data_IF_569883889127
#
_entry.id   IF_569883889127
#
_cell.length_a   1.000
_cell.length_b   1.000
_cell.length_c   1.000
_cell.angle_alpha   90.00
_cell.angle_beta   90.00
_cell.angle_gamma   90.00
#
_symmetry.space_group_name_H-M   'P 1'
#
loop_
_entity.id
_entity.type
_entity.pdbx_description
1 polymer ?
#
# COMPACT_ATOMS: atom_id res chain seq x y z
N UNK A 1 -10.04 13.89 2.50
CA UNK A 1 -9.97 15.45 2.73
C UNK A 1 -11.23 16.33 1.82
N UNK A 2 -12.26 17.05 2.41
CA UNK A 2 -13.55 17.59 1.41
C UNK A 2 -12.59 18.71 1.25
N UNK A 3 -11.36 19.18 0.62
CA UNK A 3 -10.87 20.31 -0.27
C UNK A 3 -10.23 20.02 -1.84
N UNK A 4 -10.19 20.93 -1.98
CA UNK A 4 -9.35 20.37 -3.45
C UNK A 4 -7.72 19.91 -3.33
N UNK A 5 -7.12 19.37 -4.01
CA UNK A 5 -5.93 18.91 -4.26
C UNK A 5 -5.09 19.81 -5.85
N UNK A 6 -5.95 19.88 -6.38
CA UNK A 6 -5.65 20.71 -7.61
C UNK A 6 -4.31 21.94 -7.59
N UNK A 7 -3.65 21.49 -8.33
CA UNK A 7 -2.23 22.35 -8.46
C UNK A 7 -1.65 22.27 -6.96
N UNK A 8 -1.72 21.89 -5.91
CA UNK A 8 -1.10 21.32 -4.87
C UNK A 8 0.30 20.65 -5.28
N UNK A 9 1.29 21.11 -4.93
CA UNK A 9 2.39 20.36 -5.62
C UNK A 9 3.07 19.43 -5.11
N UNK A 10 3.03 17.92 -5.18
CA UNK A 10 3.19 16.44 -4.86
C UNK A 10 4.01 16.55 -3.62
N UNK A 11 4.86 17.43 -2.87
CA UNK A 11 5.92 17.21 -1.97
C UNK A 11 4.74 17.50 -0.21
N UNK A 12 4.10 18.53 -1.36
CA UNK A 12 3.27 18.64 0.49
C UNK A 12 2.09 17.86 0.52
N UNK A 13 1.58 17.04 -0.30
CA UNK A 13 0.28 16.22 0.10
C UNK A 13 0.99 15.10 1.10
N UNK A 14 1.89 14.63 1.55
CA UNK A 14 2.37 14.14 2.33
C UNK A 14 1.56 14.61 4.29
N UNK A 15 2.45 16.08 3.95
CA UNK A 15 1.79 16.53 5.19
C UNK A 15 0.17 16.78 5.53
N UNK A 16 -0.37 16.57 4.03
CA UNK A 16 -1.77 16.21 4.07
C UNK A 16 -2.46 14.89 4.47
N UNK A 17 -1.59 14.13 4.64
CA UNK A 17 -1.91 13.20 4.96
C UNK A 17 -1.95 11.83 4.27
N UNK A 18 -1.43 12.66 2.57
CA UNK A 18 -1.65 11.47 1.44
C UNK A 18 -0.27 10.65 1.53
N UNK A 19 -0.39 9.48 1.54
CA UNK A 19 0.92 8.71 0.94
C UNK A 19 0.79 7.70 -0.39
N UNK A 20 1.79 7.80 -1.06
CA UNK A 20 1.55 6.79 -2.38
C UNK A 20 2.96 5.99 -2.03
N UNK A 21 2.78 4.56 -2.23
CA UNK A 21 3.77 3.47 -3.06
C UNK A 21 3.45 3.24 -4.32
N UNK A 22 4.32 4.00 -5.02
CA UNK A 22 4.45 3.75 -6.92
C UNK A 22 5.05 2.21 -6.56
N UNK A 23 4.52 1.79 -8.31
CA UNK A 23 5.41 0.97 -9.14
C UNK A 23 6.82 0.77 -8.81
N UNK A 24 7.34 0.23 -8.78
CA UNK A 24 8.62 0.21 -8.56
C UNK A 24 9.56 0.07 -6.82
N UNK A 25 8.51 0.16 -5.97
CA UNK A 25 8.72 0.58 -4.32
C UNK A 25 9.42 1.60 -4.07
N UNK A 26 10.57 2.67 -4.39
CA UNK A 26 10.94 3.90 -4.06
C UNK A 26 12.02 3.70 -3.06
N UNK A 27 12.27 2.59 -2.76
CA UNK A 27 13.24 2.65 -1.08
C UNK A 27 14.82 2.95 -1.37
N UNK A 28 15.29 3.74 -0.41
CA UNK A 28 16.48 3.88 -0.02
C UNK A 28 17.71 2.93 0.34
N UNK A 29 18.22 2.73 -1.24
CA UNK A 29 18.80 1.47 -1.10
C UNK A 29 19.76 1.05 -0.53
N UNK A 30 20.83 2.75 -0.05
CA UNK A 30 21.85 2.44 1.03
C UNK A 30 21.73 2.91 2.22
N UNK A 31 20.54 3.35 2.53
CA UNK A 31 19.86 2.93 3.86
C UNK A 31 19.40 1.72 4.02
N UNK A 32 20.01 1.63 5.68
CA UNK A 32 19.46 0.47 6.22
C UNK A 32 17.45 0.02 6.05
N UNK A 33 17.20 -1.27 6.44
CA UNK A 33 15.97 -1.52 6.47
C UNK A 33 15.58 -0.27 7.68
N UNK A 34 15.67 -0.40 8.82
CA UNK A 34 15.19 0.43 10.08
C UNK A 34 15.35 1.90 9.70
N UNK A 35 16.21 2.54 8.95
CA UNK A 35 16.48 4.00 8.28
C UNK A 35 15.74 4.27 7.41
N UNK A 36 15.39 3.54 5.88
CA UNK A 36 14.23 3.47 5.53
C UNK A 36 12.91 3.54 6.04
N UNK A 37 12.16 2.72 7.43
CA UNK A 37 11.27 2.59 8.08
C UNK A 37 10.98 4.23 8.24
N UNK A 38 12.36 4.48 9.19
CA UNK A 38 12.62 6.16 9.90
C UNK A 38 12.07 7.44 9.06
N UNK A 39 12.33 7.06 7.81
CA UNK A 39 12.51 7.94 6.55
C UNK A 39 10.98 8.23 6.58
N UNK A 40 10.20 7.33 6.58
CA UNK A 40 8.67 6.94 6.77
C UNK A 40 8.00 8.56 7.91
N UNK A 41 8.80 8.19 9.07
CA UNK A 41 7.99 9.73 9.84
C UNK A 41 8.73 10.56 9.68
N UNK A 42 9.50 11.20 8.70
CA UNK A 42 10.28 12.48 8.58
C UNK A 42 9.37 13.73 9.23
N UNK A 43 8.16 13.51 8.93
CA UNK A 43 7.56 14.85 9.51
C UNK A 43 6.67 14.66 10.42
N UNK A 44 6.88 13.64 11.16
CA UNK A 44 6.61 13.22 12.51
C UNK A 44 7.30 13.40 13.65
N UNK A 45 7.71 14.08 14.62
CA UNK A 45 8.01 14.73 16.71
C UNK A 45 8.11 13.69 17.44
N UNK A 46 7.15 12.58 17.10
CA UNK A 46 6.96 11.52 18.36
C UNK A 46 7.46 10.57 18.15
N UNK A 47 8.72 10.50 19.37
CA UNK A 47 9.83 9.35 18.87
C UNK A 47 8.94 7.86 19.46
N UNK A 48 8.42 7.70 20.41
CA UNK A 48 7.69 6.59 21.53
C UNK A 48 6.77 6.08 20.55
N UNK A 49 5.75 7.25 19.75
CA UNK A 49 4.61 6.24 18.12
C UNK A 49 5.60 6.00 17.30
N UNK A 50 6.55 6.84 16.58
CA UNK A 50 7.65 6.51 15.89
C UNK A 50 8.27 5.06 16.16
N UNK A 51 8.52 4.74 17.09
CA UNK A 51 9.28 3.12 17.70
C UNK A 51 8.06 2.28 17.80
N UNK A 52 6.97 2.48 17.90
CA UNK A 52 5.68 1.79 18.23
C UNK A 52 5.78 1.24 16.90
N UNK A 53 5.42 2.34 15.85
CA UNK A 53 5.12 1.78 14.59
C UNK A 53 5.91 1.05 13.46
N UNK A 54 7.08 1.27 13.69
CA UNK A 54 8.30 0.43 13.40
C UNK A 54 8.86 -0.93 13.89
N UNK A 55 8.07 -1.15 15.51
CA UNK A 55 7.98 -2.85 16.08
C UNK A 55 6.11 -3.20 15.45
N UNK A 56 5.75 -2.28 15.47
CA UNK A 56 4.31 -3.08 14.73
C UNK A 56 4.80 -3.67 13.16
N UNK A 57 5.18 -2.49 12.48
CA UNK A 57 5.86 -3.08 10.70
C UNK A 57 6.47 -4.12 11.11
N UNK A 58 7.15 -4.34 11.95
CA UNK A 58 8.11 -5.83 11.89
C UNK A 58 7.19 -6.74 12.40
N UNK A 59 6.21 -6.59 13.00
CA UNK A 59 5.29 -7.66 13.47
C UNK A 59 4.35 -7.89 12.20
N UNK A 60 4.01 -6.87 11.29
CA UNK A 60 3.76 -7.48 9.82
C UNK A 60 4.43 -8.32 9.06
N UNK A 61 6.06 -7.93 8.85
CA UNK A 61 7.27 -8.17 8.24
C UNK A 61 7.81 -8.53 8.86
N UNK A 62 8.26 -9.69 9.41
CA UNK A 62 9.34 -10.22 10.22
C UNK A 62 10.79 -10.44 9.84
N UNK A 63 10.45 -10.75 8.20
CA UNK A 63 11.96 -10.75 7.66
C UNK A 63 11.80 -9.65 7.41
N UNK A 64 11.94 -8.40 7.59
CA UNK A 64 12.33 -7.18 7.21
C UNK A 64 13.06 -6.67 8.99
N UNK A 65 12.95 -7.80 10.39
CA UNK A 65 13.14 -7.67 11.48
C UNK A 65 14.27 -8.23 11.69
N UNK A 66 13.94 -9.43 10.86
CA UNK A 66 15.49 -10.35 11.04
C UNK A 66 16.63 -9.55 10.36
N UNK A 67 16.48 -8.79 9.52
CA UNK A 67 17.22 -8.13 8.97
C UNK A 67 17.41 -6.57 8.92
N UNK A 68 17.17 -6.00 10.05
CA UNK A 68 16.76 -4.55 10.73
C UNK A 68 18.24 -3.61 9.88
N UNK A 69 19.22 -4.31 10.32
CA UNK A 69 20.51 -3.38 10.23
C UNK A 69 21.06 -3.57 8.46
N UNK A 70 20.89 -4.10 7.82
CA UNK A 70 20.97 -4.42 6.00
C UNK A 70 20.51 -3.71 5.41
N UNK A 71 21.17 -3.67 4.41
CA UNK A 71 20.97 -2.27 3.25
C UNK A 71 19.66 -2.43 2.62
N UNK A 72 18.73 -2.00 2.72
CA UNK A 72 17.57 -2.24 1.42
C UNK A 72 17.55 -2.43 0.29
N UNK A 73 18.76 -2.05 -0.51
CA UNK A 73 19.46 -2.13 -1.54
C UNK A 73 19.34 -4.31 -2.12
N UNK A 74 19.83 -4.58 -1.01
CA UNK A 74 20.32 -6.13 -1.02
C UNK A 74 19.06 -6.97 -0.53
N UNK A 75 17.89 -6.62 -0.66
CA UNK A 75 16.25 -7.32 -0.59
C UNK A 75 15.91 -7.80 -1.78
N UNK A 76 15.46 -8.85 -1.80
CA UNK A 76 14.71 -9.23 -2.61
C UNK A 76 13.44 -8.12 -3.21
N UNK A 77 12.79 -8.08 -4.12
CA UNK A 77 12.16 -7.64 -4.66
C UNK A 77 10.83 -7.29 -4.29
N UNK A 78 10.51 -8.66 -3.37
CA UNK A 78 9.21 -8.52 -2.56
C UNK A 78 9.34 -8.20 -1.12
N UNK A 79 10.49 -8.43 -0.98
CA UNK A 79 10.77 -7.50 0.86
C UNK A 79 11.06 -6.17 0.60
N UNK A 80 11.59 -5.76 -0.49
CA UNK A 80 11.67 -4.11 -0.55
C UNK A 80 10.19 -3.41 -0.85
N UNK A 81 9.44 -4.47 -1.66
CA UNK A 81 7.45 -3.73 -1.51
C UNK A 81 7.04 -3.78 0.24
N UNK A 82 7.70 -4.51 0.49
CA UNK A 82 7.15 -4.97 2.28
C UNK A 82 7.62 -3.60 2.88
N UNK A 83 9.29 -3.02 2.54
CA UNK A 83 9.61 -1.84 3.08
C UNK A 83 8.92 -0.48 2.62
N UNK A 84 8.70 -0.56 1.54
CA UNK A 84 8.05 0.68 0.82
C UNK A 84 6.82 0.65 1.79
N UNK A 85 5.93 -0.35 1.63
CA UNK A 85 4.80 -0.15 3.00
C UNK A 85 4.51 0.08 3.90
N UNK A 86 5.46 -0.59 4.47
CA UNK A 86 6.38 -0.18 5.89
C UNK A 86 6.35 1.03 6.33
N UNK A 87 7.14 2.07 5.14
CA UNK A 87 7.55 3.46 5.58
C UNK A 87 6.66 3.83 5.15
N UNK A 88 5.55 3.84 4.19
CA UNK A 88 4.40 4.80 3.87
C UNK A 88 3.27 4.41 5.13
N UNK A 89 3.63 3.32 5.73
CA UNK A 89 2.09 3.44 6.93
C UNK A 89 3.06 4.17 8.25
N UNK A 90 4.40 4.03 8.45
CA UNK A 90 4.42 5.08 9.23
C UNK A 90 4.54 6.00 9.26
N UNK A 91 4.38 6.82 8.17
CA UNK A 91 3.66 8.31 8.16
C UNK A 91 2.24 8.21 8.81
N UNK A 92 1.51 7.61 9.14
CA UNK A 92 0.42 7.43 9.50
C UNK A 92 -0.63 8.36 8.60
N UNK A 93 -1.10 8.22 7.38
CA UNK A 93 -1.39 9.10 6.06
C UNK A 93 -2.61 8.76 6.70
N UNK A 94 -3.77 9.67 6.34
CA UNK A 94 -4.84 9.80 6.03
C UNK A 94 -5.52 8.60 4.99
N UNK A 95 -5.07 9.09 3.79
CA UNK A 95 -5.73 7.96 2.74
C UNK A 95 -3.86 7.44 2.38
N UNK A 96 -3.97 5.91 1.92
CA UNK A 96 -2.97 4.97 1.53
C UNK A 96 -3.01 5.14 -0.18
N UNK A 97 -2.57 5.48 -1.09
CA UNK A 97 -2.40 4.88 -2.43
C UNK A 97 -1.38 3.77 -2.47
N UNK A 98 -1.78 2.63 -2.90
CA UNK A 98 -1.25 1.45 -3.19
C UNK A 98 -1.52 1.15 -4.73
N UNK A 99 -0.14 1.05 -5.50
CA UNK A 99 0.01 1.12 -7.02
C UNK A 99 0.71 -0.22 -7.58
N UNK A 100 -0.44 -1.06 -7.93
CA UNK A 100 0.22 -2.89 -8.25
C UNK A 100 1.25 -3.15 -7.12
N UNK A 101 0.76 -2.60 -5.77
CA UNK A 101 1.73 -3.62 -4.43
C UNK A 101 1.62 -5.19 -4.85
N UNK A 102 0.77 -5.60 -6.02
CA UNK A 102 0.96 -7.47 -5.91
C UNK A 102 2.17 -7.72 -7.20
N UNK A 103 2.05 -6.94 -8.09
CA UNK A 103 2.84 -6.91 -9.52
C UNK A 103 4.42 -8.06 -9.06
N UNK A 104 4.55 -8.91 -10.18
CA UNK A 104 5.57 -9.50 -10.04
C UNK A 104 6.02 -10.31 -8.45
N UNK A 105 5.23 -10.41 -7.74
CA UNK A 105 5.69 -11.11 -6.30
C UNK A 105 4.94 -12.59 -6.15
N UNK A 106 5.68 -13.01 -5.04
CA UNK A 106 5.18 -15.13 -5.35
C UNK A 106 3.38 -14.84 -4.45
N UNK A 107 3.03 -15.56 -5.02
CA UNK A 107 1.58 -16.05 -4.27
C UNK A 107 1.33 -15.42 -2.89
N UNK A 108 2.39 -16.02 -1.74
CA UNK A 108 2.66 -15.95 -0.79
C UNK A 108 2.36 -14.56 -0.51
N UNK A 109 3.41 -13.78 -0.81
CA UNK A 109 3.48 -12.19 -0.73
C UNK A 109 2.84 -11.59 -1.09
N UNK A 110 2.09 -11.86 -2.31
CA UNK A 110 0.68 -11.15 -2.86
C UNK A 110 -0.39 -11.30 -0.90
N UNK A 111 -0.05 -12.55 -0.63
CA UNK A 111 -1.36 -12.88 0.31
C UNK A 111 -0.95 -11.94 1.62
N UNK A 112 0.10 -12.11 2.18
CA UNK A 112 0.45 -11.09 2.80
C UNK A 112 0.50 -9.61 3.05
N UNK A 113 0.67 -9.07 1.58
CA UNK A 113 0.58 -7.41 1.51
C UNK A 113 -1.17 -7.41 1.30
N UNK A 114 -2.36 -8.30 1.00
CA UNK A 114 -3.40 -7.85 1.48
C UNK A 114 -3.79 -7.83 2.94
N UNK A 115 -3.45 -9.20 3.39
CA UNK A 115 -3.62 -9.15 5.16
C UNK A 115 -3.24 -7.46 5.49
N UNK A 116 -2.22 -7.19 5.07
CA UNK A 116 -2.05 -5.90 5.49
C UNK A 116 -2.81 -5.07 5.19
N UNK A 117 -3.21 -4.67 4.36
CA UNK A 117 -3.74 -3.48 3.60
C UNK A 117 -5.42 -3.50 4.30
N UNK A 118 -5.87 -4.95 4.42
CA UNK A 118 -7.08 -5.12 5.82
C UNK A 118 -6.99 -4.77 7.13
N UNK A 119 -5.83 -4.88 7.58
CA UNK A 119 -5.43 -4.90 8.68
C UNK A 119 -5.76 -3.73 8.99
N UNK A 120 -4.81 -2.49 8.21
CA UNK A 120 -4.71 -0.81 8.41
C UNK A 120 -6.07 -0.22 8.11
N UNK A 121 -6.92 -0.96 6.98
CA UNK A 121 -7.68 -0.60 6.78
C UNK A 121 -8.94 -0.80 7.79
N UNK A 122 -8.72 -1.51 8.53
CA UNK A 122 -9.27 -1.94 9.91
C UNK A 122 -9.60 -1.13 11.30
N UNK A 123 -7.96 -0.54 10.91
CA UNK A 123 -7.65 0.34 11.83
C UNK A 123 -8.33 1.94 11.41
N UNK A 124 -8.50 1.93 10.44
CA UNK A 124 -9.41 3.06 10.13
C UNK A 124 -8.10 4.08 9.27
N UNK A 125 -7.28 3.68 8.48
CA UNK A 125 -6.26 3.98 7.17
C UNK A 125 -7.69 4.37 6.10
N UNK A 126 -7.81 5.12 5.19
CA UNK A 126 -8.46 4.70 4.36
C UNK A 126 -7.13 4.26 3.05
N UNK A 127 -7.34 3.12 2.14
CA UNK A 127 -6.82 3.15 0.95
C UNK A 127 -7.41 3.08 -0.04
N UNK A 128 -6.77 3.41 -1.24
CA UNK A 128 -6.99 3.20 -2.37
C UNK A 128 -5.88 2.32 -2.91
N UNK A 129 -6.65 0.98 -3.69
CA UNK A 129 -5.66 0.39 -3.78
C UNK A 129 -5.66 0.44 -5.79
N UNK A 130 -4.69 0.28 -6.85
CA UNK A 130 -4.84 -0.01 -7.90
C UNK A 130 -3.82 -1.40 -8.28
N UNK A 131 -4.97 -2.19 -8.96
CA UNK A 131 -4.69 -3.63 -8.84
C UNK A 131 -5.03 -4.01 -10.52
N UNK A 132 -4.09 -5.16 -11.47
CA UNK A 132 -4.43 -5.44 -12.51
C UNK A 132 -5.11 -6.47 -11.79
N UNK A 133 -5.29 -7.24 -10.83
CA UNK A 133 -6.27 -8.43 -10.72
C UNK A 133 -7.43 -8.18 -9.90
N UNK A 134 -8.61 -7.71 -10.94
CA UNK A 134 -9.35 -7.32 -10.11
C UNK A 134 -10.17 -8.39 -9.19
N UNK A 135 -9.79 -9.47 -9.24
CA UNK A 135 -10.25 -10.61 -7.84
C UNK A 135 -10.21 -10.04 -6.96
N UNK A 136 -8.34 -10.21 -7.01
CA UNK A 136 -8.11 -9.79 -5.16
C UNK A 136 -7.84 -8.53 -5.13
N UNK A 137 -7.98 -7.76 -6.14
CA UNK A 137 -8.45 -6.03 -5.27
C UNK A 137 -9.70 -5.88 -4.80
N UNK A 138 -10.91 -6.40 -5.39
CA UNK A 138 -11.88 -6.73 -5.34
C UNK A 138 -12.57 -7.26 -3.84
N UNK A 139 -12.17 -8.82 -3.38
CA UNK A 139 -11.66 -9.60 -2.13
C UNK A 139 -11.11 -8.61 -0.97
N UNK A 140 -10.12 -7.42 -1.09
CA UNK A 140 -9.87 -6.72 0.01
C UNK A 140 -10.75 -5.23 0.37
N UNK A 141 -11.34 -4.73 -1.35
CA UNK A 141 -12.28 -3.65 -0.88
C UNK A 141 -13.68 -3.43 -0.38
N UNK A 142 -13.92 -2.64 -0.05
CA UNK A 142 -15.18 -2.39 0.71
C UNK A 142 -15.91 -2.09 -0.87
N UNK A 143 -15.42 -1.19 -1.61
CA UNK A 143 -16.25 -0.42 -3.11
C UNK A 143 -15.13 -0.59 -4.18
N UNK A 144 -15.66 -0.90 -5.19
CA UNK A 144 -14.79 -1.33 -6.62
C UNK A 144 -14.90 -0.47 -7.45
N UNK A 145 -14.05 0.38 -8.29
CA UNK A 145 -14.36 0.78 -9.79
C UNK A 145 -13.45 0.11 -10.53
N UNK A 146 -14.25 0.13 -11.90
CA UNK A 146 -13.30 -0.70 -12.83
C UNK A 146 -13.12 0.44 -14.16
N UNK A 147 -12.03 0.58 -14.76
CA UNK A 147 -12.11 1.34 -15.54
C UNK A 147 -11.12 0.47 -16.85
N UNK A 148 -11.76 0.84 -17.68
CA UNK A 148 -11.08 0.61 -19.12
C UNK A 148 -11.25 1.78 -20.09
N UNK A 149 -9.70 1.90 -20.50
CA UNK A 149 -9.67 2.75 -21.61
C UNK A 149 -9.83 4.12 -21.17
N UNK A 150 -9.71 4.42 -19.77
CA UNK A 150 -9.67 5.72 -19.30
C UNK A 150 -10.98 6.21 -18.80
N UNK A 151 -11.91 4.60 -19.08
CA UNK A 151 -13.64 5.51 -18.30
C UNK A 151 -13.73 4.50 -16.96
N UNK A 152 -14.65 4.73 -16.45
CA UNK A 152 -15.09 4.16 -15.26
C UNK A 152 -16.47 3.29 -15.80
N UNK A 153 -16.26 1.99 -16.21
CA UNK A 153 -16.76 1.67 -16.88
C UNK A 153 -18.18 0.36 -15.66
N UNK A 154 -17.51 0.57 -14.67
CA UNK A 154 -18.67 -0.12 -13.46
C UNK A 154 -18.18 0.34 -11.83
N UNK A 155 -18.53 0.39 -11.25
CA UNK A 155 -18.48 0.77 -10.33
C UNK A 155 -19.88 0.39 -8.61
N UNK A 156 -19.66 -0.46 -7.78
CA UNK A 156 -20.41 -1.03 -6.47
C UNK A 156 -19.78 -1.21 -5.28
N UNK A 157 -20.60 -1.88 -4.71
CA UNK A 157 -19.87 -2.84 -3.51
C UNK A 157 -19.05 -3.78 -4.25
N UNK A 158 -18.13 -3.80 -3.55
CA UNK A 158 -16.55 -5.07 -3.60
C UNK A 158 -17.66 -6.19 -3.90
N UNK A 159 -18.03 -6.64 -3.35
CA UNK A 159 -18.99 -7.68 -3.11
C UNK A 159 -18.96 -8.47 -3.87
N UNK A 160 -21.04 -7.60 -4.45
CA UNK A 160 -21.32 -7.67 -5.76
C UNK A 160 -21.06 -7.24 -6.58
N UNK A 161 -19.91 -7.14 -6.55
CA UNK A 161 -19.00 -6.63 -8.18
C UNK A 161 -18.47 -7.87 -8.78
N UNK A 162 -17.86 -9.16 -6.92
CA UNK A 162 -17.24 -10.02 -7.63
C UNK A 162 -18.33 -11.14 -8.42
N UNK A 163 -19.77 -11.05 -7.86
CA UNK A 163 -20.37 -11.62 -8.61
C UNK A 163 -21.46 -11.81 -9.79
N UNK A 164 -21.01 -10.21 -10.01
CA UNK A 164 -21.47 -9.42 -11.48
C UNK A 164 -21.08 -10.56 -12.98
N UNK A 165 -21.91 -11.08 -13.63
CA UNK A 165 -21.49 -11.80 -14.87
C UNK A 165 -20.64 -10.69 -15.62
N UNK A 166 -21.00 -9.18 -15.67
CA UNK A 166 -19.91 -8.97 -16.66
C UNK A 166 -19.24 -8.48 -15.67
N UNK A 167 -18.86 -8.42 -15.07
CA UNK A 167 -16.89 -8.50 -14.07
C UNK A 167 -16.45 -9.71 -14.79
N UNK A 168 -17.32 -11.05 -13.96
CA UNK A 168 -16.52 -12.38 -14.31
C UNK A 168 -16.12 -12.57 -15.69
N UNK A 169 -16.84 -12.52 -16.66
CA UNK A 169 -16.63 -11.76 -17.85
C UNK A 169 -15.29 -11.40 -18.48
N UNK A 170 -15.43 -9.86 -17.96
CA UNK A 170 -14.39 -9.04 -18.68
C UNK A 170 -13.27 -9.09 -18.09
N UNK A 171 -12.83 -9.90 -16.55
CA UNK A 171 -11.75 -9.43 -15.80
C UNK A 171 -11.81 -10.86 -14.73
N UNK A 172 -12.26 -11.88 -14.63
CA UNK A 172 -12.21 -12.53 -13.76
C UNK A 172 -12.10 -13.99 -14.57
N UNK A 173 -12.15 -13.74 -15.89
CA UNK A 173 -11.94 -15.44 -16.76
C UNK A 173 -13.12 -16.20 -16.71
N UNK A 174 -13.79 -16.37 -16.70
CA UNK A 174 -15.19 -16.92 -15.84
C UNK A 174 -16.27 -16.16 -17.35
#
# INVERSE_FOLDING_TARGET
MGQSIKGIPAHELLKRGLAMVPEGRGIFARMSIVENMQMGAYLRNDTDGIKADVDRMFGFFPRLKERATQYAGTLSGGEQQMLAMARAIISRPKLLLLDEPSMGLSPIMVEKIFEVVRSISAEGMTVLLVEQNARLALQAANRGYVMDSGLVTMSGDAKQMLDDPKVRAAYLGE
#
